data_IF_186305938027
#
_entry.id   IF_186305938027
#
_cell.length_a   1.000
_cell.length_b   1.000
_cell.length_c   1.000
_cell.angle_alpha   90.00
_cell.angle_beta   90.00
_cell.angle_gamma   90.00
#
_symmetry.space_group_name_H-M   'P 1'
#
loop_
_entity.id
_entity.type
_entity.pdbx_description
1 polymer ?
#
# COMPACT_ATOMS: atom_id res chain seq x y z
N UNK A 1 64.38 -18.26 -17.83
CA UNK A 1 64.81 -17.80 -16.60
C UNK A 1 63.03 -17.38 -16.68
N UNK A 2 62.70 -17.39 -15.50
CA UNK A 2 60.96 -17.09 -14.94
C UNK A 2 61.64 -15.56 -14.80
N UNK A 3 61.00 -14.46 -14.86
CA UNK A 3 61.33 -13.45 -14.89
C UNK A 3 60.61 -13.28 -13.31
N UNK A 4 61.53 -12.71 -12.06
CA UNK A 4 61.25 -12.43 -10.53
C UNK A 4 60.81 -10.70 -10.41
N UNK A 5 59.49 -10.70 -9.43
CA UNK A 5 59.36 -9.53 -8.73
C UNK A 5 60.07 -7.95 -8.94
N UNK A 6 61.77 -8.39 -8.76
CA UNK A 6 62.91 -7.50 -9.02
C UNK A 6 62.99 -7.25 -10.46
N UNK A 7 62.80 -7.99 -11.37
CA UNK A 7 62.88 -8.03 -12.79
C UNK A 7 61.69 -7.17 -12.97
N UNK A 8 60.42 -7.86 -12.88
CA UNK A 8 59.13 -7.00 -13.24
C UNK A 8 59.22 -5.54 -12.46
N UNK A 9 59.62 -5.18 -11.59
CA UNK A 9 59.97 -3.67 -11.65
C UNK A 9 60.65 -2.99 -12.44
N UNK A 10 62.34 -3.32 -13.20
CA UNK A 10 63.66 -3.02 -13.91
C UNK A 10 62.60 -2.87 -14.88
N UNK A 11 61.61 -3.30 -15.64
CA UNK A 11 60.69 -3.48 -17.28
C UNK A 11 60.70 -1.80 -17.52
N UNK A 12 61.37 -1.30 -18.26
CA UNK A 12 61.32 0.20 -18.26
C UNK A 12 60.01 0.58 -19.59
N UNK A 13 59.37 1.02 -19.58
CA UNK A 13 58.60 2.14 -20.69
C UNK A 13 59.10 2.29 -22.52
N UNK A 14 58.85 1.77 -23.18
CA UNK A 14 58.87 1.53 -24.98
C UNK A 14 57.51 2.81 -25.53
N UNK A 15 58.18 2.59 -26.36
CA UNK A 15 57.42 3.35 -27.63
C UNK A 15 56.34 3.17 -28.11
N UNK A 16 56.46 1.80 -27.81
CA UNK A 16 54.66 0.86 -28.08
C UNK A 16 54.94 -0.41 -27.20
N UNK A 17 53.23 -0.36 -26.57
CA UNK A 17 53.13 -1.51 -25.27
C UNK A 17 53.92 -2.56 -26.04
N UNK A 18 54.33 -3.40 -25.24
CA UNK A 18 55.06 -4.53 -25.25
C UNK A 18 54.72 -5.81 -24.27
N UNK A 19 54.94 -6.85 -24.22
CA UNK A 19 54.20 -8.24 -23.45
C UNK A 19 55.69 -9.00 -22.86
N UNK A 20 56.31 -9.22 -21.59
CA UNK A 20 57.16 -9.80 -21.36
C UNK A 20 56.93 -11.26 -20.63
N UNK A 21 56.82 -12.42 -20.61
CA UNK A 21 56.48 -13.62 -20.03
C UNK A 21 56.93 -13.90 -18.97
N UNK A 22 56.09 -14.21 -17.82
CA UNK A 22 56.37 -14.21 -16.43
C UNK A 22 56.41 -15.58 -15.98
N UNK A 23 55.89 -17.18 -17.02
CA UNK A 23 56.39 -18.15 -16.96
C UNK A 23 54.10 -18.95 -16.76
N UNK A 24 53.79 -20.15 -17.07
CA UNK A 24 52.64 -20.54 -17.34
C UNK A 24 51.23 -19.61 -17.98
N UNK A 25 51.87 -19.13 -19.29
CA UNK A 25 51.20 -18.53 -20.32
C UNK A 25 50.64 -17.15 -19.20
N UNK A 26 51.38 -16.72 -18.39
CA UNK A 26 51.21 -15.24 -17.48
C UNK A 26 51.87 -14.64 -18.39
N UNK A 27 51.75 -13.18 -18.44
CA UNK A 27 52.36 -11.74 -19.13
C UNK A 27 52.62 -10.80 -18.60
N UNK A 28 53.58 -10.10 -18.49
CA UNK A 28 53.39 -8.44 -17.96
C UNK A 28 52.95 -7.87 -19.18
N UNK A 29 52.27 -7.11 -19.74
CA UNK A 29 52.24 -6.18 -20.60
C UNK A 29 52.71 -4.92 -19.92
N UNK A 30 53.42 -4.01 -20.59
CA UNK A 30 54.27 -2.48 -20.03
C UNK A 30 53.50 -1.75 -21.24
N UNK A 31 52.82 -0.71 -20.69
CA UNK A 31 52.12 0.49 -21.38
C UNK A 31 53.65 1.66 -21.59
N UNK A 32 53.46 2.37 -22.70
CA UNK A 32 54.26 3.46 -22.97
C UNK A 32 54.29 4.72 -21.52
N UNK A 33 53.41 4.93 -21.28
CA UNK A 33 53.08 5.47 -20.04
C UNK A 33 53.70 4.38 -18.57
N UNK A 34 54.10 3.46 -18.65
CA UNK A 34 54.75 3.51 -17.74
C UNK A 34 54.20 2.22 -16.74
N UNK A 35 52.93 2.25 -17.16
CA UNK A 35 51.72 0.89 -16.35
C UNK A 35 52.33 -0.33 -16.93
N UNK A 36 51.97 -1.09 -15.84
CA UNK A 36 51.91 -2.83 -16.32
C UNK A 36 51.09 -3.27 -15.66
N UNK A 37 50.45 -4.34 -16.61
CA UNK A 37 49.59 -5.39 -16.43
C UNK A 37 49.64 -6.51 -16.69
N UNK A 38 49.34 -7.51 -15.62
CA UNK A 38 49.28 -8.73 -16.09
C UNK A 38 47.94 -9.15 -16.25
N UNK A 39 48.26 -10.14 -17.84
CA UNK A 39 47.42 -10.85 -18.75
C UNK A 39 48.09 -12.55 -18.78
N UNK A 40 47.16 -13.31 -18.34
CA UNK A 40 46.90 -14.49 -19.10
C UNK A 40 46.26 -14.85 -20.14
N UNK A 41 47.03 -15.42 -21.19
CA UNK A 41 46.70 -16.02 -22.22
C UNK A 41 46.12 -17.49 -22.04
N UNK A 42 45.15 -18.07 -22.84
CA UNK A 42 44.51 -19.41 -22.40
C UNK A 42 43.84 -19.48 -23.53
N UNK A 43 43.35 -20.58 -23.69
CA UNK A 43 42.90 -21.19 -24.85
C UNK A 43 41.51 -21.97 -24.80
N UNK A 44 40.18 -21.29 -24.91
CA UNK A 44 38.17 -21.82 -24.87
C UNK A 44 38.41 -22.19 -26.14
N UNK A 45 37.04 -22.98 -26.28
CA UNK A 45 37.33 -24.49 -25.49
C UNK A 45 38.43 -24.91 -25.31
N UNK A 46 38.81 -25.43 -23.82
CA UNK A 46 39.93 -26.34 -23.61
C UNK A 46 40.57 -27.38 -24.41
N UNK A 47 40.57 -27.58 -26.06
CA UNK A 47 40.80 -28.29 -26.30
C UNK A 47 41.54 -27.94 -28.03
N UNK A 48 41.34 -28.70 -29.48
CA UNK A 48 42.70 -28.07 -30.04
C UNK A 48 42.07 -27.44 -31.15
N UNK A 49 40.53 -27.31 -30.82
CA UNK A 49 39.50 -26.29 -31.81
C UNK A 49 39.52 -24.94 -30.98
N UNK A 50 40.02 -24.68 -29.48
CA UNK A 50 39.90 -24.10 -29.04
C UNK A 50 40.84 -22.56 -29.80
N UNK A 51 40.24 -21.29 -29.66
CA UNK A 51 40.64 -20.12 -29.94
C UNK A 51 41.51 -19.16 -28.38
N UNK A 52 42.85 -18.95 -29.14
CA UNK A 52 43.45 -17.92 -27.94
C UNK A 52 43.00 -16.96 -27.30
N UNK A 53 42.67 -16.38 -25.87
CA UNK A 53 42.14 -15.36 -25.15
C UNK A 53 43.03 -14.66 -24.36
N UNK A 54 43.21 -13.70 -24.38
CA UNK A 54 43.43 -12.68 -22.91
C UNK A 54 42.68 -12.47 -22.34
N UNK A 55 43.39 -12.78 -21.33
CA UNK A 55 42.30 -12.09 -19.68
C UNK A 55 43.12 -11.26 -18.90
N UNK A 56 42.73 -9.91 -18.76
CA UNK A 56 43.83 -9.01 -18.25
C UNK A 56 43.11 -9.02 -16.45
N UNK A 57 44.28 -9.69 -15.94
CA UNK A 57 44.05 -9.96 -14.29
C UNK A 57 43.88 -8.42 -13.66
N UNK A 58 44.80 -7.80 -14.08
CA UNK A 58 44.67 -6.29 -12.98
C UNK A 58 46.31 -5.75 -13.30
N UNK A 59 46.59 -4.34 -12.34
CA UNK A 59 47.87 -3.53 -12.91
C UNK A 59 48.62 -4.41 -11.56
N UNK A 60 50.11 -4.60 -11.88
CA UNK A 60 51.23 -4.83 -10.90
C UNK A 60 50.82 -3.85 -9.81
N UNK A 61 51.29 -4.55 -8.51
CA UNK A 61 52.34 -3.47 -7.64
C UNK A 61 51.52 -3.73 -6.34
N UNK A 62 51.68 -3.02 -5.26
CA UNK A 62 51.37 -3.65 -3.67
C UNK A 62 50.09 -2.29 -3.57
N UNK A 63 48.92 -3.10 -3.00
CA UNK A 63 48.25 -2.01 -2.44
C UNK A 63 46.67 -2.56 -3.02
N UNK A 64 45.65 -1.60 -3.05
CA UNK A 64 44.32 -2.34 -3.07
C UNK A 64 44.15 -2.03 -4.62
N UNK A 65 43.08 -2.89 -5.26
CA UNK A 65 43.59 -3.38 -6.63
C UNK A 65 44.10 -3.49 -7.22
N UNK A 66 45.52 -4.07 -6.99
CA UNK A 66 46.99 -4.03 -7.22
C UNK A 66 47.19 -5.54 -7.55
N UNK A 67 48.16 -6.26 -7.76
CA UNK A 67 48.46 -7.46 -8.15
C UNK A 67 50.12 -8.06 -7.92
N UNK A 68 50.13 -8.60 -6.64
CA UNK A 68 51.81 -8.78 -6.74
C UNK A 68 51.80 -10.17 -7.73
N UNK A 69 52.94 -10.51 -8.45
CA UNK A 69 53.66 -11.82 -9.09
C UNK A 69 52.94 -13.03 -8.08
N UNK A 70 52.63 -13.59 -7.38
CA UNK A 70 52.31 -14.27 -6.59
C UNK A 70 51.03 -14.44 -6.67
N UNK A 71 50.12 -13.07 -5.99
CA UNK A 71 48.92 -13.53 -6.82
C UNK A 71 48.61 -13.46 -7.82
N UNK A 72 49.12 -13.04 -8.97
CA UNK A 72 48.73 -13.30 -9.93
C UNK A 72 48.79 -14.81 -10.87
N UNK A 73 49.97 -15.13 -10.09
CA UNK A 73 50.11 -16.54 -10.47
C UNK A 73 49.19 -17.56 -9.65
N UNK A 74 48.72 -16.96 -8.29
CA UNK A 74 47.40 -18.29 -7.56
C UNK A 74 46.57 -17.84 -8.53
N UNK A 75 46.06 -16.57 -9.14
CA UNK A 75 45.23 -16.64 -9.64
C UNK A 75 44.96 -17.12 -10.62
N UNK A 76 45.65 -17.34 -11.95
CA UNK A 76 46.06 -17.81 -13.13
C UNK A 76 45.49 -19.58 -12.84
N UNK A 77 46.10 -20.06 -11.66
CA UNK A 77 45.52 -21.55 -11.45
C UNK A 77 44.08 -21.27 -11.26
N UNK A 78 43.38 -20.42 -10.48
CA UNK A 78 42.03 -20.33 -10.30
C UNK A 78 41.23 -20.84 -11.45
N UNK A 79 41.63 -19.63 -12.19
CA UNK A 79 41.14 -19.27 -13.70
C UNK A 79 40.85 -20.32 -14.74
N UNK A 80 42.42 -21.28 -14.60
CA UNK A 80 42.35 -22.47 -14.74
C UNK A 80 41.66 -23.57 -14.44
N UNK A 81 41.55 -23.82 -13.71
CA UNK A 81 40.51 -24.49 -12.90
C UNK A 81 38.67 -24.20 -13.69
N UNK A 82 38.44 -23.26 -13.77
CA UNK A 82 37.00 -22.71 -14.15
C UNK A 82 37.48 -22.67 -15.56
N UNK A 83 38.21 -22.79 -16.66
CA UNK A 83 38.24 -23.03 -17.53
C UNK A 83 38.37 -24.55 -17.92
N UNK A 84 39.22 -25.39 -17.12
CA UNK A 84 38.73 -26.90 -17.48
C UNK A 84 37.51 -27.44 -17.24
N UNK A 85 37.03 -26.59 -16.13
CA UNK A 85 35.34 -27.02 -15.58
C UNK A 85 34.47 -26.59 -16.99
N UNK A 86 34.91 -26.44 -17.91
CA UNK A 86 33.98 -25.68 -19.33
C UNK A 86 33.55 -24.25 -19.20
N UNK A 87 34.21 -23.19 -18.17
CA UNK A 87 33.60 -21.92 -18.10
C UNK A 87 34.37 -21.21 -18.69
N UNK A 88 34.18 -20.16 -19.52
CA UNK A 88 35.13 -19.18 -20.06
C UNK A 88 35.52 -17.86 -18.93
N UNK A 89 36.57 -17.96 -18.40
CA UNK A 89 37.13 -16.64 -17.95
C UNK A 89 36.70 -15.59 -17.84
N UNK A 90 36.92 -14.77 -18.94
CA UNK A 90 36.75 -13.84 -19.82
C UNK A 90 34.90 -13.57 -19.93
N UNK A 91 34.16 -14.10 -20.29
CA UNK A 91 32.56 -14.05 -20.01
C UNK A 91 32.08 -13.98 -18.56
N UNK A 92 32.58 -14.74 -17.77
CA UNK A 92 32.37 -14.34 -16.65
C UNK A 92 32.52 -13.44 -15.68
N UNK A 93 33.46 -12.79 -15.67
CA UNK A 93 34.22 -11.47 -15.69
C UNK A 93 33.17 -10.18 -16.28
N UNK A 94 32.70 -10.42 -17.37
CA UNK A 94 32.03 -9.97 -18.56
C UNK A 94 30.49 -9.46 -17.65
N UNK A 95 29.84 -10.86 -17.56
CA UNK A 95 28.50 -10.77 -16.39
C UNK A 95 28.52 -10.36 -15.57
N UNK A 96 30.00 -10.64 -14.63
CA UNK A 96 29.55 -10.17 -13.28
C UNK A 96 30.17 -8.40 -13.18
N UNK A 97 30.39 -7.96 -14.08
CA UNK A 97 30.87 -6.72 -14.37
C UNK A 97 29.02 -6.01 -14.99
N UNK A 98 28.66 -6.81 -15.83
CA UNK A 98 27.12 -6.29 -16.07
C UNK A 98 26.31 -6.24 -15.12
N UNK A 99 26.28 -7.60 -14.18
CA UNK A 99 25.71 -7.23 -12.74
C UNK A 99 25.57 -6.12 -12.21
N UNK A 100 27.10 -5.71 -11.94
CA UNK A 100 27.16 -4.84 -11.01
C UNK A 100 27.09 -3.32 -11.57
N UNK A 101 26.85 -3.49 -12.76
CA UNK A 101 26.41 -2.08 -13.44
C UNK A 101 24.61 -1.84 -13.46
N UNK A 102 24.09 -3.21 -13.64
CA UNK A 102 23.08 -3.42 -13.69
C UNK A 102 22.77 -2.82 -12.30
N UNK A 103 22.96 -3.60 -11.38
CA UNK A 103 22.40 -2.89 -9.55
C UNK A 103 23.14 -1.23 -9.39
N UNK A 104 23.72 -1.02 -9.95
CA UNK A 104 24.50 0.36 -10.01
C UNK A 104 23.34 1.39 -10.51
N UNK A 105 22.64 0.89 -11.45
CA UNK A 105 21.33 1.49 -12.51
C UNK A 105 20.44 1.15 -11.86
N UNK A 106 20.10 0.27 -11.47
CA UNK A 106 18.62 -0.21 -10.43
C UNK A 106 18.03 0.92 -9.77
N UNK A 107 16.83 1.50 -9.99
CA UNK A 107 16.17 2.02 -8.98
C UNK A 107 15.75 1.69 -7.47
N UNK A 108 15.78 2.33 -6.73
CA UNK A 108 15.73 2.46 -5.28
C UNK A 108 14.39 1.92 -4.85
N UNK A 109 13.92 1.22 -4.10
CA UNK A 109 12.84 0.71 -3.30
C UNK A 109 12.14 2.01 -3.19
N UNK A 110 12.05 2.96 -2.52
CA UNK A 110 11.78 4.02 -2.47
C UNK A 110 11.15 4.72 -3.86
N UNK A 111 11.86 4.68 -4.84
CA UNK A 111 11.38 5.05 -6.22
C UNK A 111 10.25 4.35 -7.09
N UNK A 112 10.39 3.18 -6.88
CA UNK A 112 9.72 1.99 -7.01
C UNK A 112 8.18 2.37 -5.98
N UNK A 113 8.04 2.46 -4.87
CA UNK A 113 6.98 2.99 -4.13
C UNK A 113 6.70 4.46 -4.81
N UNK A 114 6.93 5.43 -4.88
CA UNK A 114 6.91 6.75 -5.29
C UNK A 114 5.98 6.51 -6.73
N UNK A 115 7.10 5.84 -7.77
CA UNK A 115 6.56 5.36 -9.11
C UNK A 115 5.16 4.65 -9.32
N UNK A 116 4.85 3.61 -8.33
CA UNK A 116 3.38 3.07 -8.18
C UNK A 116 2.51 3.83 -7.56
N UNK A 117 2.72 4.58 -6.58
CA UNK A 117 1.85 5.22 -5.77
C UNK A 117 1.57 6.50 -7.13
N UNK A 118 1.98 7.21 -7.67
CA UNK A 118 1.65 8.50 -8.25
C UNK A 118 0.63 7.68 -9.73
N UNK A 119 0.89 6.28 -10.16
CA UNK A 119 0.43 5.89 -11.11
C UNK A 119 -0.32 4.95 -10.70
N UNK A 120 -0.98 5.46 -9.25
CA UNK A 120 -2.36 4.51 -9.09
C UNK A 120 -3.48 5.28 -9.46
N UNK A 121 -4.47 4.28 -10.17
CA UNK A 121 -5.53 4.39 -10.50
C UNK A 121 -6.92 4.80 -9.22
N UNK A 122 -6.11 4.62 -8.27
CA UNK A 122 -7.57 4.41 -6.56
C UNK A 122 -7.58 6.30 -6.34
N UNK A 123 -8.74 6.02 -5.21
CA UNK A 123 -8.90 7.01 -4.84
C UNK A 123 -7.89 7.81 -3.83
N UNK A 124 -7.86 8.82 -3.88
CA UNK A 124 -6.81 9.44 -2.87
C UNK A 124 -6.85 8.72 -1.90
N UNK A 125 -7.44 8.59 -1.07
CA UNK A 125 -7.57 7.99 0.26
C UNK A 125 -7.13 6.71 0.32
N UNK A 126 -6.95 5.50 -0.74
CA UNK A 126 -6.77 4.92 -0.69
C UNK A 126 -5.25 4.68 -0.95
N UNK A 127 -4.38 5.89 -1.95
CA UNK A 127 -3.26 6.23 -2.71
C UNK A 127 -2.69 6.40 -0.53
N UNK A 128 -3.28 7.57 -0.13
CA UNK A 128 -2.71 7.81 0.99
C UNK A 128 -2.22 6.43 1.85
N UNK A 129 -3.28 5.83 2.26
CA UNK A 129 -3.51 4.68 2.90
C UNK A 129 -1.92 3.43 2.83
N UNK A 130 -2.02 3.56 1.28
CA UNK A 130 -0.90 2.82 0.63
C UNK A 130 0.39 3.11 0.75
N UNK A 131 0.58 4.54 0.56
CA UNK A 131 2.03 5.81 1.16
C UNK A 131 2.11 5.00 2.77
N UNK A 132 1.14 5.13 3.37
CA UNK A 132 0.87 5.11 4.94
C UNK A 132 1.72 3.84 5.06
N UNK A 133 1.16 2.75 4.24
CA UNK A 133 1.90 1.67 4.71
C UNK A 133 3.32 1.31 3.97
N UNK A 134 3.40 1.78 2.95
CA UNK A 134 5.12 1.94 2.43
C UNK A 134 6.08 2.22 3.40
N UNK A 135 5.33 3.36 3.57
CA UNK A 135 6.53 4.71 4.41
C UNK A 135 7.02 4.33 5.70
N UNK A 136 5.66 3.79 6.42
CA UNK A 136 5.85 3.01 8.29
C UNK A 136 6.14 1.87 8.08
N UNK A 137 5.70 0.90 7.55
CA UNK A 137 6.05 -0.54 7.29
C UNK A 137 6.86 -1.07 6.27
N UNK A 138 7.54 -1.13 5.28
CA UNK A 138 8.14 -1.42 4.07
C UNK A 138 9.17 -1.07 4.20
N UNK A 139 9.49 0.49 4.22
CA UNK A 139 10.44 0.79 3.39
C UNK A 139 11.48 0.64 4.88
N UNK A 140 11.14 1.54 5.97
CA UNK A 140 11.64 1.07 7.17
C UNK A 140 12.53 -0.42 7.35
N UNK A 141 11.77 -1.04 7.02
CA UNK A 141 12.34 -2.63 7.52
C UNK A 141 13.29 -3.11 5.82
N UNK A 142 12.86 -3.34 4.67
CA UNK A 142 13.81 -3.10 3.51
C UNK A 142 14.73 -2.64 3.09
N UNK A 143 14.60 -1.50 3.59
CA UNK A 143 15.87 -0.19 3.26
C UNK A 143 15.05 0.55 2.23
N UNK A 144 15.04 1.62 2.41
CA UNK A 144 14.31 2.87 0.89
C UNK A 144 15.67 2.94 -0.39
N UNK A 145 17.34 2.91 0.40
CA UNK A 145 18.05 3.37 -0.63
C UNK A 145 18.05 1.45 -1.36
N UNK A 146 17.82 0.46 -1.23
CA UNK A 146 18.39 -0.74 -1.25
C UNK A 146 17.43 -0.76 -3.06
N UNK A 147 18.03 -0.92 -3.91
CA UNK A 147 18.27 -1.83 -4.92
C UNK A 147 17.04 -2.71 -5.57
N UNK A 148 16.21 -2.25 -6.13
CA UNK A 148 14.67 -3.11 -5.68
C UNK A 148 15.28 -4.19 -6.28
N UNK A 149 15.99 -4.58 -7.36
CA UNK A 149 16.28 -5.84 -8.04
C UNK A 149 17.06 -6.70 -6.88
N UNK A 150 17.31 -6.27 -5.77
CA UNK A 150 17.99 -7.27 -4.87
C UNK A 150 16.68 -7.59 -3.65
N UNK A 151 15.68 -7.63 -3.91
CA UNK A 151 14.38 -8.01 -3.85
C UNK A 151 14.04 -9.03 -4.52
N UNK A 152 14.69 -9.25 -5.57
CA UNK A 152 14.02 -10.53 -6.78
C UNK A 152 13.91 -11.77 -5.84
N UNK A 153 13.04 -12.60 -6.02
CA UNK A 153 13.30 -13.68 -5.77
C UNK A 153 14.25 -15.19 -5.38
N UNK A 154 15.22 -14.85 -6.33
CA UNK A 154 16.50 -15.28 -6.27
C UNK A 154 17.45 -14.72 -5.44
N UNK A 155 17.45 -13.74 -5.40
CA UNK A 155 17.91 -13.06 -4.34
C UNK A 155 17.34 -13.00 -2.39
N UNK A 156 16.40 -13.95 -2.39
CA UNK A 156 16.03 -14.18 -0.75
C UNK A 156 15.19 -13.30 -0.76
N UNK A 157 14.44 -12.35 -1.79
CA UNK A 157 13.52 -10.93 -1.66
C UNK A 157 12.06 -11.96 -1.18
N UNK A 158 11.48 -12.97 -0.81
CA UNK A 158 10.56 -14.31 -0.90
C UNK A 158 10.50 -13.81 0.41
N UNK A 159 12.21 -14.35 1.48
CA UNK A 159 11.95 -14.63 2.33
C UNK A 159 11.97 -13.08 3.06
N UNK A 160 12.74 -12.17 2.76
CA UNK A 160 12.10 -10.86 3.73
C UNK A 160 10.97 -10.03 3.37
N UNK A 161 10.03 -10.44 2.06
CA UNK A 161 9.19 -9.86 2.15
C UNK A 161 8.39 -10.67 3.17
N UNK A 162 8.13 -11.88 3.60
CA UNK A 162 7.54 -12.80 4.37
C UNK A 162 7.72 -12.50 5.88
N UNK A 163 9.04 -12.18 6.39
CA UNK A 163 9.82 -11.70 7.43
C UNK A 163 9.10 -10.69 8.17
N UNK A 164 8.62 -9.10 6.90
CA UNK A 164 8.38 -8.42 7.15
C UNK A 164 6.39 -8.84 7.92
N UNK A 165 6.01 -9.61 6.89
CA UNK A 165 4.64 -9.78 6.95
C UNK A 165 4.43 -10.55 8.19
N UNK A 166 5.62 -11.22 8.59
CA UNK A 166 5.25 -12.27 9.77
C UNK A 166 5.13 -11.78 11.19
N UNK A 167 6.04 -10.40 11.00
CA UNK A 167 6.33 -9.30 11.81
C UNK A 167 5.47 -8.28 12.28
N UNK A 168 4.72 -7.89 11.35
CA UNK A 168 3.08 -7.76 11.23
C UNK A 168 2.28 -8.31 12.12
N UNK A 169 2.05 -9.83 11.72
CA UNK A 169 1.44 -10.79 12.74
C UNK A 169 1.32 -11.14 13.97
N UNK A 170 3.16 -11.07 14.46
CA UNK A 170 3.37 -10.69 15.95
C UNK A 170 2.81 -9.81 16.64
N UNK A 171 2.63 -8.60 15.48
CA UNK A 171 2.36 -7.54 16.85
C UNK A 171 0.33 -7.78 16.76
N UNK A 172 0.06 -8.28 16.07
CA UNK A 172 -1.15 -8.85 16.43
C UNK A 172 -2.37 -8.01 15.41
N UNK A 173 -1.61 -7.96 14.28
CA UNK A 173 -2.14 -6.72 13.73
C UNK A 173 -2.60 -7.93 11.74
N UNK A 174 -3.24 -9.18 12.06
CA UNK A 174 -3.47 -10.04 10.83
C UNK A 174 -3.59 -8.90 9.69
N UNK A 175 -4.98 -8.38 9.59
CA UNK A 175 -5.48 -7.59 8.63
C UNK A 175 -4.32 -6.99 7.78
N UNK A 176 -3.65 -6.03 8.89
CA UNK A 176 -2.77 -4.44 8.39
C UNK A 176 -1.47 -6.16 7.74
N UNK A 177 -0.91 -7.26 7.84
CA UNK A 177 -0.08 -8.14 7.22
C UNK A 177 -0.55 -8.45 5.94
N UNK A 178 -1.90 -8.81 5.70
CA UNK A 178 -2.38 -8.91 4.27
C UNK A 178 -2.46 -8.02 3.81
N UNK A 179 -2.67 -7.14 3.88
CA UNK A 179 -2.59 -5.54 3.18
C UNK A 179 -1.09 -5.52 3.03
N UNK A 180 -0.24 -5.16 3.80
CA UNK A 180 0.92 -4.78 3.64
C UNK A 180 0.85 -6.12 2.43
N UNK A 181 1.40 -6.85 2.52
CA UNK A 181 1.40 -7.87 1.59
C UNK A 181 0.79 -7.85 0.18
N UNK A 182 -0.14 -7.27 0.29
CA UNK A 182 -1.60 -6.64 -1.20
C UNK A 182 0.00 -5.38 -1.70
N UNK A 183 -0.16 -4.58 -1.00
CA UNK A 183 -0.04 -3.05 -1.67
C UNK A 183 2.00 -3.61 -2.15
N UNK A 184 2.65 -4.62 -1.12
CA UNK A 184 3.85 -4.65 -1.92
C UNK A 184 3.80 -5.50 -3.15
N UNK A 185 2.86 -5.91 -3.03
CA UNK A 185 2.73 -6.46 -4.45
C UNK A 185 2.46 -5.84 -5.53
N UNK A 186 1.14 -5.02 -5.68
CA UNK A 186 1.27 -4.08 -6.38
C UNK A 186 2.32 -2.98 -6.86
N UNK A 187 3.11 -2.69 -5.86
CA UNK A 187 4.98 -2.18 -6.20
C UNK A 187 5.70 -3.09 -6.48
N UNK A 188 5.85 -3.88 -6.29
CA UNK A 188 6.94 -5.40 -7.43
C UNK A 188 6.12 -5.44 -8.47
N UNK A 189 4.72 -5.51 -8.64
CA UNK A 189 4.20 -5.82 -10.18
C UNK A 189 5.04 -4.64 -10.65
N UNK A 190 4.87 -3.33 -10.41
CA UNK A 190 4.94 -2.12 -10.96
C UNK A 190 6.71 -2.23 -11.66
N UNK A 191 7.72 -2.54 -10.58
CA UNK A 191 8.69 -2.59 -10.77
C UNK A 191 9.42 -4.00 -11.80
N UNK A 192 8.57 -5.01 -11.69
CA UNK A 192 8.64 -5.76 -12.98
C UNK A 192 8.36 -5.12 -14.32
N UNK A 193 7.09 -4.63 -14.51
CA UNK A 193 6.33 -4.19 -15.98
C UNK A 193 7.89 -2.53 -16.19
N UNK A 194 8.19 -2.11 -15.37
CA UNK A 194 9.22 -1.16 -15.48
C UNK A 194 11.06 -2.18 -15.98
N UNK A 195 11.10 -3.09 -15.72
CA UNK A 195 12.36 -3.99 -16.02
C UNK A 195 13.18 -3.31 -14.96
N UNK A 196 12.79 -3.10 -13.98
CA UNK A 196 14.07 -2.98 -12.99
C UNK A 196 13.92 -4.22 -11.70
N UNK A 197 13.55 -5.09 -12.09
CA UNK A 197 13.08 -6.23 -11.59
C UNK A 197 12.86 -7.95 -12.28
N UNK A 198 12.94 -8.76 -11.79
CA UNK A 198 12.63 -9.94 -12.62
C UNK A 198 11.73 -10.80 -11.90
N UNK A 199 10.91 -11.61 -12.88
CA UNK A 199 9.78 -12.17 -11.89
C UNK A 199 10.52 -13.52 -11.56
N UNK A 200 9.63 -13.99 -10.50
CA UNK A 200 8.27 -13.84 -9.88
C UNK A 200 8.34 -12.86 -8.50
N UNK A 201 7.10 -12.20 -8.72
CA UNK A 201 6.92 -11.46 -7.98
C UNK A 201 7.40 -11.94 -6.36
N UNK A 202 8.33 -11.29 -5.59
CA UNK A 202 8.64 -11.47 -4.02
C UNK A 202 7.01 -11.70 -3.13
N UNK A 203 5.97 -10.24 -3.45
CA UNK A 203 5.23 -10.72 -2.61
C UNK A 203 3.99 -11.34 -3.61
N UNK A 204 4.35 -12.36 -4.38
CA UNK A 204 3.17 -13.09 -4.83
C UNK A 204 2.02 -13.79 -3.71
N UNK A 205 1.01 -13.58 -3.54
CA UNK A 205 0.21 -14.70 -2.38
C UNK A 205 0.35 -15.96 -3.09
N UNK A 206 0.75 -16.99 -2.12
CA UNK A 206 0.47 -18.38 -1.95
C UNK A 206 -1.14 -18.66 -1.02
N UNK A 207 -1.54 -19.57 -0.71
CA UNK A 207 -2.40 -19.59 0.45
C UNK A 207 -2.06 -19.87 1.29
N UNK A 208 -0.65 -20.20 1.63
CA UNK A 208 -0.11 -20.35 3.01
C UNK A 208 0.53 -18.87 3.44
N UNK A 209 0.91 -17.70 2.76
CA UNK A 209 1.10 -16.75 2.78
C UNK A 209 0.05 -15.65 3.43
N UNK A 210 -1.21 -16.48 3.40
CA UNK A 210 -2.50 -15.43 4.05
C UNK A 210 -2.64 -15.89 5.39
N UNK A 211 -2.87 -14.37 6.03
CA UNK A 211 -3.01 -14.56 7.60
C UNK A 211 -4.28 -15.07 7.79
N UNK A 212 -4.32 -15.89 9.29
CA UNK A 212 -5.56 -16.61 9.61
C UNK A 212 -6.56 -15.79 9.86
N UNK A 213 -6.72 -14.81 9.77
CA UNK A 213 -7.63 -13.48 9.56
C UNK A 213 -8.95 -13.75 9.57
N UNK A 214 -9.70 -13.49 10.29
CA UNK A 214 -11.45 -13.57 10.16
C UNK A 214 -11.83 -12.34 10.21
N UNK A 215 -12.88 -11.79 8.96
CA UNK A 215 -13.07 -10.30 9.39
C UNK A 215 -14.30 -10.69 10.42
N UNK A 216 -14.48 -9.90 11.60
CA UNK A 216 -14.96 -10.02 12.81
C UNK A 216 -15.89 -8.47 12.03
N UNK A 217 -17.29 -8.95 12.04
CA UNK A 217 -18.40 -8.15 11.83
C UNK A 217 -18.34 -6.91 12.70
N UNK A 218 -18.59 -5.46 12.22
CA UNK A 218 -18.80 -4.45 13.58
C UNK A 218 -19.88 -5.01 14.46
N UNK A 219 -19.67 -4.39 15.30
CA UNK A 219 -20.79 -4.98 16.59
C UNK A 219 -22.14 -3.56 16.44
N UNK A 220 -23.08 -4.18 16.41
CA UNK A 220 -24.61 -3.89 16.36
C UNK A 220 -25.16 -3.77 17.72
N UNK A 221 -26.24 -2.64 18.19
CA UNK A 221 -27.22 -2.61 18.91
C UNK A 221 -28.61 -3.47 17.96
N UNK A 222 -29.13 -4.56 19.46
CA UNK A 222 -30.04 -5.22 18.87
C UNK A 222 -31.32 -4.04 19.08
N UNK A 223 -32.78 -4.31 18.45
CA UNK A 223 -33.64 -3.39 18.52
C UNK A 223 -33.92 -2.75 20.03
N UNK A 224 -34.28 -3.59 20.95
CA UNK A 224 -34.81 -3.56 22.12
C UNK A 224 -33.47 -3.39 23.13
N UNK A 225 -32.41 -2.76 22.53
CA UNK A 225 -31.74 -1.87 23.14
C UNK A 225 -31.39 -0.27 23.09
N UNK A 226 -32.20 -0.27 22.13
CA UNK A 226 -32.87 1.57 21.73
C UNK A 226 -32.86 2.55 22.37
N UNK A 227 -33.98 2.31 23.53
CA UNK A 227 -34.70 3.05 24.74
C UNK A 227 -33.35 3.54 25.83
N UNK A 228 -32.20 2.72 26.03
CA UNK A 228 -31.35 2.53 26.98
C UNK A 228 -30.16 3.44 26.17
N UNK A 229 -30.26 3.05 24.83
CA UNK A 229 -28.77 3.71 23.71
C UNK A 229 -29.69 5.12 23.73
N UNK A 230 -30.65 5.63 23.50
CA UNK A 230 -31.80 6.96 23.50
C UNK A 230 -31.41 7.75 25.25
N UNK A 231 -31.56 7.08 26.36
CA UNK A 231 -31.62 7.97 27.51
C UNK A 231 -30.70 8.27 27.49
N UNK A 232 -29.43 7.53 27.07
CA UNK A 232 -28.11 7.69 27.93
C UNK A 232 -27.37 8.84 26.90
N UNK A 233 -27.65 8.75 25.15
CA UNK A 233 -27.42 9.70 24.81
C UNK A 233 -28.00 11.09 24.92
N UNK A 234 -29.28 11.32 25.46
CA UNK A 234 -30.23 12.24 26.28
C UNK A 234 -28.98 12.78 27.37
N UNK A 235 -28.87 11.30 28.26
CA UNK A 235 -27.93 12.22 29.18
C UNK A 235 -26.88 12.87 29.02
N UNK A 236 -26.31 12.77 27.63
CA UNK A 236 -24.70 13.25 27.34
C UNK A 236 -23.79 13.39 28.59
N UNK A 237 -23.44 12.50 29.30
CA UNK A 237 -22.58 12.25 30.81
C UNK A 237 -21.04 12.70 30.00
N UNK A 238 -20.57 11.99 28.83
CA UNK A 238 -19.39 12.56 28.62
C UNK A 238 -19.13 13.88 27.66
N UNK A 239 -20.42 14.75 27.95
CA UNK A 239 -19.81 16.19 27.42
C UNK A 239 -19.86 16.38 26.51
N UNK A 240 -20.48 15.31 24.99
CA UNK A 240 -20.00 15.64 23.90
C UNK A 240 -20.61 17.15 23.30
N UNK A 241 -20.31 18.19 22.02
CA UNK A 241 -20.72 18.76 21.61
C UNK A 241 -22.16 19.07 21.32
N UNK A 242 -23.40 19.93 21.30
CA UNK A 242 -24.48 19.77 20.81
C UNK A 242 -24.38 19.41 19.43
N UNK A 243 -23.81 20.00 18.80
CA UNK A 243 -23.31 19.43 16.94
C UNK A 243 -22.87 17.84 16.76
N UNK A 244 -22.25 17.50 17.48
CA UNK A 244 -21.84 15.79 17.87
C UNK A 244 -22.98 14.77 18.55
N UNK A 245 -23.80 15.49 19.30
CA UNK A 245 -25.21 14.31 19.43
C UNK A 245 -26.00 14.60 18.12
N UNK A 246 -26.37 15.63 17.57
CA UNK A 246 -27.20 15.99 16.10
C UNK A 246 -26.46 14.98 15.47
N UNK A 247 -25.88 15.10 14.79
CA UNK A 247 -25.00 14.30 14.10
C UNK A 247 -25.02 12.97 14.47
N UNK A 248 -25.15 12.40 15.59
CA UNK A 248 -25.46 11.13 16.14
C UNK A 248 -26.66 10.62 16.12
N UNK A 249 -27.84 11.47 15.76
CA UNK A 249 -29.20 11.18 15.84
C UNK A 249 -29.16 11.38 14.37
N UNK A 250 -29.00 12.21 13.42
CA UNK A 250 -28.79 12.00 12.17
C UNK A 250 -28.49 10.73 11.59
N UNK A 251 -26.77 10.04 12.17
CA UNK A 251 -26.64 9.27 11.61
C UNK A 251 -27.58 7.89 12.23
N UNK A 252 -28.16 7.87 13.26
CA UNK A 252 -29.06 6.91 13.46
C UNK A 252 -30.42 6.68 12.47
N UNK A 253 -31.08 8.49 12.18
CA UNK A 253 -32.24 8.29 11.61
C UNK A 253 -31.63 7.92 9.66
N UNK A 254 -30.83 8.29 9.58
CA UNK A 254 -30.53 8.12 7.50
C UNK A 254 -29.49 6.62 7.94
N UNK A 255 -28.71 6.37 9.15
CA UNK A 255 -28.28 5.06 8.58
C UNK A 255 -26.91 5.50 7.77
N UNK A 256 -26.23 6.41 7.06
CA UNK A 256 -25.01 7.16 6.03
C UNK A 256 -24.05 6.66 6.81
N UNK A 257 -22.94 6.43 6.31
CA UNK A 257 -21.74 6.16 6.42
C UNK A 257 -21.08 7.43 7.07
N UNK A 258 -20.50 7.66 8.61
CA UNK A 258 -19.99 8.90 8.96
C UNK A 258 -19.36 9.69 7.97
N UNK A 259 -18.06 9.12 6.79
CA UNK A 259 -17.62 10.21 6.16
C UNK A 259 -18.66 10.66 5.21
N UNK A 260 -19.69 9.93 4.55
CA UNK A 260 -20.45 11.04 3.83
C UNK A 260 -21.22 11.59 4.64
N UNK A 261 -21.87 11.36 5.79
CA UNK A 261 -22.30 12.59 7.04
C UNK A 261 -21.87 13.85 7.19
N UNK A 262 -20.75 13.70 8.03
CA UNK A 262 -20.30 14.40 8.60
C UNK A 262 -19.58 16.19 7.91
N UNK A 263 -19.13 15.43 6.03
CA UNK A 263 -19.04 16.86 5.53
C UNK A 263 -19.87 17.67 4.79
N UNK A 264 -21.49 17.20 5.49
CA UNK A 264 -22.42 17.50 5.01
C UNK A 264 -22.45 18.89 5.02
N UNK A 265 -22.80 19.74 3.38
CA UNK A 265 -23.00 21.27 3.39
C UNK A 265 -24.46 21.58 3.58
N UNK A 266 -24.88 22.69 3.71
CA UNK A 266 -26.24 23.63 3.75
C UNK A 266 -26.59 23.36 1.95
N UNK A 267 -26.13 23.86 1.04
CA UNK A 267 -26.44 23.33 -0.23
C UNK A 267 -27.12 22.27 -0.78
N UNK A 268 -26.66 21.18 -0.19
CA UNK A 268 -27.04 19.60 -0.51
C UNK A 268 -28.80 19.59 -0.18
N UNK A 269 -29.25 20.43 0.84
CA UNK A 269 -30.60 19.76 1.29
C UNK A 269 -31.55 21.10 0.96
N UNK A 270 -32.31 20.73 -0.08
CA UNK A 270 -33.53 20.54 -0.67
C UNK A 270 -34.98 20.78 0.32
N UNK A 271 -35.27 21.78 0.79
CA UNK A 271 -35.83 21.50 2.23
C UNK A 271 -37.47 21.34 1.53
N UNK A 272 -37.70 22.05 0.32
CA UNK A 272 -38.87 22.51 -0.48
C UNK A 272 -39.46 20.83 -1.92
N UNK A 273 -38.26 20.35 -1.71
CA UNK A 273 -38.43 18.94 -2.30
C UNK A 273 -38.02 17.94 -1.43
N UNK A 274 -37.98 18.38 0.03
CA UNK A 274 -37.61 17.03 0.97
C UNK A 274 -36.28 16.07 0.83
N UNK A 275 -35.12 16.74 0.02
CA UNK A 275 -34.39 15.60 -0.28
C UNK A 275 -32.88 16.50 -0.05
N UNK A 276 -32.18 15.65 0.76
CA UNK A 276 -30.58 15.86 0.92
C UNK A 276 -30.02 15.12 -0.65
N UNK A 277 -29.28 15.88 -1.34
CA UNK A 277 -28.28 15.51 -2.08
C UNK A 277 -27.01 15.19 -2.20
N UNK A 278 -26.16 14.30 -1.65
CA UNK A 278 -24.69 13.76 -1.56
C UNK A 278 -24.17 13.58 -2.76
N UNK A 279 -23.11 14.56 -2.70
CA UNK A 279 -22.16 14.18 -3.87
C UNK A 279 -21.39 13.24 -4.31
N UNK A 280 -21.41 12.91 -5.77
CA UNK A 280 -20.64 11.37 -5.98
C UNK A 280 -19.07 11.46 -5.22
N UNK A 281 -18.43 12.66 -5.27
CA UNK A 281 -17.44 12.60 -4.47
C UNK A 281 -17.00 12.30 -3.28
N UNK A 282 -17.79 12.42 -2.52
CA UNK A 282 -18.27 11.72 -0.80
C UNK A 282 -18.87 10.64 -0.85
N UNK A 283 -19.53 10.02 -2.22
CA UNK A 283 -19.55 8.46 -1.96
C UNK A 283 -18.81 7.40 -2.02
N UNK A 284 -18.53 6.36 -1.76
CA UNK A 284 -17.64 5.63 -1.58
C UNK A 284 -18.27 4.94 -3.09
N UNK A 285 -19.19 4.71 -3.46
CA UNK A 285 -19.49 3.92 -5.29
C UNK A 285 -19.20 5.07 -5.76
N UNK A 286 -18.76 6.57 -5.69
CA UNK A 286 -18.80 7.66 -6.58
C UNK A 286 -19.86 7.76 -7.42
N UNK A 287 -20.90 7.40 -7.29
CA UNK A 287 -22.66 7.99 -7.19
C UNK A 287 -23.12 9.25 -6.60
N UNK A 288 -23.65 9.94 -6.85
CA UNK A 288 -24.57 10.94 -5.99
C UNK A 288 -25.25 9.64 -5.56
N UNK A 289 -25.77 10.14 -4.20
CA UNK A 289 -26.94 9.75 -3.21
C UNK A 289 -28.11 10.61 -2.97
N UNK A 290 -29.08 10.19 -2.89
CA UNK A 290 -30.29 10.92 -2.74
C UNK A 290 -30.92 10.71 -1.22
N UNK A 291 -31.48 11.27 -0.41
CA UNK A 291 -31.93 10.71 1.06
C UNK A 291 -33.25 11.68 1.40
N UNK A 292 -34.24 10.93 1.34
CA UNK A 292 -35.63 11.63 1.86
C UNK A 292 -35.30 12.33 3.21
N UNK A 293 -35.85 13.70 3.15
CA UNK A 293 -36.22 14.21 4.39
C UNK A 293 -36.99 13.88 5.13
N UNK A 294 -37.54 13.31 6.36
CA UNK A 294 -38.43 13.54 7.32
C UNK A 294 -38.70 14.35 8.18
N UNK A 295 -39.70 14.80 8.31
CA UNK A 295 -40.17 15.83 9.62
C UNK A 295 -38.80 15.47 10.36
N UNK A 296 -38.77 14.37 11.44
CA UNK A 296 -38.25 14.44 12.42
C UNK A 296 -36.67 15.28 12.07
N UNK A 297 -36.21 14.73 10.80
CA UNK A 297 -34.61 14.86 10.36
C UNK A 297 -34.60 16.51 10.48
N UNK A 298 -35.69 17.05 9.63
CA UNK A 298 -35.62 18.23 9.32
C UNK A 298 -35.59 19.31 10.77
N UNK A 299 -36.35 18.64 11.46
CA UNK A 299 -36.07 18.94 12.73
C UNK A 299 -34.89 19.50 13.69
N UNK A 300 -34.01 18.45 13.14
CA UNK A 300 -32.35 18.57 13.76
C UNK A 300 -31.86 19.35 12.89
N UNK A 301 -31.97 19.58 11.65
CA UNK A 301 -31.27 20.59 10.43
C UNK A 301 -31.78 21.79 11.31
N UNK A 302 -33.27 22.20 11.44
CA UNK A 302 -33.03 23.42 12.21
C UNK A 302 -32.58 23.23 13.35
N UNK A 303 -32.43 23.18 14.60
CA UNK A 303 -31.41 23.24 15.70
C UNK A 303 -30.18 23.30 15.23
N UNK A 304 -29.39 22.73 14.24
CA UNK A 304 -28.11 22.95 13.87
C UNK A 304 -27.78 24.30 12.80
N UNK A 305 -29.45 24.67 11.97
CA UNK A 305 -29.33 25.66 11.62
C UNK A 305 -29.12 26.91 12.48
N UNK A 306 -29.69 26.52 13.72
CA UNK A 306 -29.81 27.61 14.47
C UNK A 306 -28.45 27.86 15.14
N UNK A 307 -27.65 27.37 15.40
CA UNK A 307 -25.97 27.43 15.75
C UNK A 307 -25.23 27.42 14.75
N UNK A 308 -25.14 26.89 13.44
CA UNK A 308 -23.87 26.34 12.59
C UNK A 308 -24.71 27.75 11.13
N UNK A 309 -25.82 27.92 11.29
CA UNK A 309 -26.50 28.73 9.98
C UNK A 309 -25.09 29.70 9.08
N UNK A 310 -24.67 30.46 9.62
CA UNK A 310 -23.90 31.34 8.92
C UNK A 310 -22.77 30.34 8.42
N UNK A 311 -22.29 29.32 8.80
CA UNK A 311 -21.05 28.34 8.13
C UNK A 311 -21.65 27.40 6.66
N UNK A 312 -20.89 27.09 6.16
CA UNK A 312 -21.00 26.34 5.18
C UNK A 312 -21.01 25.04 5.41
N UNK A 313 -20.63 24.34 6.41
CA UNK A 313 -20.64 22.94 6.92
C UNK A 313 -22.33 22.55 7.55
N UNK A 314 -22.67 21.76 7.72
CA UNK A 314 -24.13 21.45 8.63
C UNK A 314 -23.76 20.90 10.17
N UNK A 315 -22.80 20.12 9.88
CA UNK A 315 -21.97 19.55 11.36
C UNK A 315 -21.05 20.28 11.55
N UNK A 316 -20.41 21.67 11.37
CA UNK A 316 -19.70 22.59 12.50
C UNK A 316 -18.66 22.36 13.30
N UNK A 317 -17.41 22.59 13.51
CA UNK A 317 -16.82 22.04 14.81
C UNK A 317 -15.70 23.09 14.46
N UNK A 318 -15.74 23.95 15.37
CA UNK A 318 -14.53 25.01 15.74
C UNK A 318 -13.34 25.17 15.97
N UNK A 319 -13.51 23.48 16.74
CA UNK A 319 -12.16 22.56 17.34
C UNK A 319 -11.64 22.24 16.13
N UNK A 320 -12.28 22.17 15.07
CA UNK A 320 -11.53 21.00 13.83
C UNK A 320 -10.06 22.14 13.06
N UNK A 321 -9.25 21.56 13.77
CA UNK A 321 -7.56 21.81 13.10
C UNK A 321 -7.73 21.81 11.50
N UNK A 322 -8.30 20.19 11.33
CA UNK A 322 -8.53 19.93 9.92
C UNK A 322 -9.10 19.71 8.90
N UNK A 323 -10.10 19.77 9.63
CA UNK A 323 -11.43 20.16 8.43
C UNK A 323 -12.54 21.16 9.69
N UNK A 324 -13.16 21.45 8.84
CA UNK A 324 -14.27 22.72 9.03
C UNK A 324 -15.65 22.61 9.99
N UNK A 325 -15.54 20.98 10.01
CA UNK A 325 -16.90 20.00 10.16
C UNK A 325 -16.39 18.45 11.70
N UNK A 326 -17.09 18.20 12.29
CA UNK A 326 -16.70 17.37 13.24
C UNK A 326 -16.51 16.14 12.24
N UNK A 327 -15.26 15.42 12.98
CA UNK A 327 -14.49 14.27 11.80
C UNK A 327 -15.39 12.91 12.06
N UNK A 328 -15.57 12.13 11.48
CA UNK A 328 -16.37 10.52 11.63
C UNK A 328 -16.18 9.86 12.53
N UNK A 329 -14.59 10.04 12.84
CA UNK A 329 -14.33 9.14 14.16
C UNK A 329 -14.96 9.61 15.45
N UNK A 330 -14.78 11.07 15.58
CA UNK A 330 -15.93 11.60 16.56
C UNK A 330 -17.04 10.88 16.80
N UNK A 331 -17.56 10.47 16.19
CA UNK A 331 -19.09 9.52 16.27
C UNK A 331 -19.21 8.29 17.13
N UNK A 332 -17.55 7.42 16.67
CA UNK A 332 -16.95 6.62 17.32
C UNK A 332 -16.99 6.60 18.31
N UNK A 333 -15.97 7.38 18.91
CA UNK A 333 -15.04 8.41 20.06
C UNK A 333 -16.03 8.59 21.06
N UNK A 334 -17.36 9.26 20.65
CA UNK A 334 -18.49 9.45 21.29
C UNK A 334 -19.36 8.30 21.74
N UNK A 335 -19.96 7.49 21.14
CA UNK A 335 -20.51 6.15 21.53
C UNK A 335 -18.96 5.52 22.38
N UNK A 336 -18.27 5.04 22.16
CA UNK A 336 -17.10 4.84 23.30
C UNK A 336 -16.90 5.48 24.59
N UNK A 337 -16.98 6.59 24.87
CA UNK A 337 -17.18 7.65 25.71
C UNK A 337 -18.29 7.39 26.50
N UNK A 338 -19.47 7.03 25.90
CA UNK A 338 -21.21 6.55 26.29
C UNK A 338 -21.12 5.27 26.94
N UNK A 339 -19.71 4.37 26.99
CA UNK A 339 -20.09 3.04 27.40
C UNK A 339 -20.14 2.06 26.23
N UNK A 340 -20.67 2.64 25.03
CA UNK A 340 -20.66 1.26 23.76
C UNK A 340 -19.80 0.83 23.05
N UNK A 341 -18.43 0.72 23.80
CA UNK A 341 -17.33 0.27 23.02
C UNK A 341 -17.75 -1.42 23.15
N UNK A 342 -17.67 -1.76 21.67
CA UNK A 342 -17.59 -3.36 21.54
C UNK A 342 -18.93 -3.65 21.46
N UNK A 343 -20.24 -3.09 21.64
CA UNK A 343 -21.74 -2.87 21.29
C UNK A 343 -22.02 -2.19 20.20
N UNK A 344 -21.18 -1.01 19.89
CA UNK A 344 -22.13 -0.63 18.66
C UNK A 344 -20.82 0.24 17.91
N UNK A 345 -20.77 0.75 16.53
CA UNK A 345 -19.92 1.62 16.00
C UNK A 345 -20.79 2.11 15.02
N UNK A 346 -20.54 3.58 14.78
CA UNK A 346 -21.34 4.51 13.64
C UNK A 346 -21.72 3.45 12.56
N UNK A 347 -20.80 2.44 12.14
CA UNK A 347 -21.26 1.66 11.24
C UNK A 347 -22.22 0.26 11.76
N UNK A 348 -22.10 0.15 12.87
CA UNK A 348 -23.05 -0.88 13.33
C UNK A 348 -24.72 -0.49 13.27
N UNK A 349 -25.04 0.83 13.39
CA UNK A 349 -26.56 1.66 12.70
C UNK A 349 -26.97 1.13 11.83
N UNK A 350 -25.59 0.77 10.81
CA UNK A 350 -26.55 0.18 9.48
C UNK A 350 -26.90 -1.23 9.30
N UNK A 351 -25.97 -2.05 10.21
CA UNK A 351 -26.29 -3.60 10.12
C UNK A 351 -28.06 -3.60 11.22
N UNK A 352 -28.07 -2.53 12.48
CA UNK A 352 -29.46 -2.34 12.63
C UNK A 352 -30.70 -2.20 11.72
N UNK A 353 -30.30 -1.15 11.34
CA UNK A 353 -31.79 -0.61 10.11
C UNK A 353 -31.74 -1.64 8.97
N UNK A 354 -30.65 -2.66 8.50
CA UNK A 354 -31.17 -3.78 7.91
C UNK A 354 -31.75 -4.54 8.24
N UNK A 355 -31.16 -5.00 9.90
CA UNK A 355 -32.27 -5.86 10.22
C UNK A 355 -33.52 -5.72 10.68
N UNK A 356 -33.78 -4.71 11.49
CA UNK A 356 -34.78 -4.19 12.31
C UNK A 356 -35.44 -3.53 10.82
N UNK A 357 -35.26 -2.97 10.02
CA UNK A 357 -35.92 -2.20 8.67
C UNK A 357 -37.30 -3.77 8.48
N UNK A 358 -36.20 -5.28 7.99
CA UNK A 358 -37.01 -5.73 7.60
C UNK A 358 -37.47 -7.38 8.50
N UNK A 359 -37.28 -6.89 9.44
CA UNK A 359 -37.56 -7.98 10.81
C UNK A 359 -39.09 -7.22 11.37
N UNK A 360 -38.81 -5.81 12.19
CA UNK A 360 -39.61 -4.95 12.27
C UNK A 360 -40.41 -4.35 11.45
N UNK A 361 -40.29 -3.83 10.81
CA UNK A 361 -40.98 -2.62 9.90
C UNK A 361 -41.59 -3.36 8.69
N UNK A 362 -40.92 -4.70 8.38
CA UNK A 362 -41.26 -5.56 7.38
C UNK A 362 -40.54 -5.16 5.52
N UNK A 363 -40.29 -4.05 5.82
CA UNK A 363 -39.62 -3.40 4.32
C UNK A 363 -38.62 -4.52 3.29
N UNK A 364 -39.08 -3.87 2.77
CA UNK A 364 -38.12 -5.59 1.34
C UNK A 364 -36.34 -4.98 1.17
N UNK A 365 -36.31 -6.02 1.48
CA UNK A 365 -34.47 -5.68 1.36
C UNK A 365 -33.84 -4.79 0.92
N UNK A 366 -34.68 -4.61 -0.83
CA UNK A 366 -34.07 -3.96 -2.14
C UNK A 366 -34.11 -2.26 -1.46
N UNK A 367 -35.13 -1.86 -0.89
CA UNK A 367 -35.26 -0.74 -0.52
C UNK A 367 -34.63 -0.06 0.32
N UNK A 368 -34.13 -1.04 1.47
CA UNK A 368 -33.42 -1.17 2.54
C UNK A 368 -31.60 -0.27 1.75
N UNK A 369 -31.70 -1.46 1.26
CA UNK A 369 -30.07 -1.56 0.58
C UNK A 369 -29.98 -0.02 -0.36
N UNK A 370 -30.89 0.34 -1.32
CA UNK A 370 -30.67 1.41 -1.99
C UNK A 370 -30.68 2.88 -0.79
N UNK A 371 -31.22 2.64 0.18
CA UNK A 371 -31.22 4.01 0.71
C UNK A 371 -29.95 3.51 1.67
N UNK A 372 -29.52 2.72 1.61
CA UNK A 372 -27.77 2.80 2.61
C UNK A 372 -26.70 2.93 1.24
N UNK A 373 -27.21 3.19 -0.22
CA UNK A 373 -26.23 3.76 -1.51
C UNK A 373 -25.10 2.20 -1.75
N UNK A 374 -25.82 1.20 -1.30
CA UNK A 374 -25.37 -0.47 -1.26
C UNK A 374 -25.42 -0.42 -3.08
N UNK A 375 -24.63 -0.93 -3.69
CA UNK A 375 -25.00 -1.34 -5.29
C UNK A 375 -25.76 -2.71 -5.37
N UNK A 376 -26.57 -2.71 -5.85
CA UNK A 376 -27.89 -3.94 -5.91
C UNK A 376 -27.35 -4.69 -7.36
N UNK A 377 -27.50 -6.08 -7.12
CA UNK A 377 -27.23 -7.07 -8.36
C UNK A 377 -25.96 -7.38 -8.82
N UNK A 378 -25.83 -8.07 -9.87
CA UNK A 378 -24.53 -8.40 -10.50
C UNK A 378 -24.00 -7.35 -11.45
N UNK A 379 -23.10 -7.03 -11.78
CA UNK A 379 -22.27 -5.83 -12.64
C UNK A 379 -23.17 -5.35 -13.98
N UNK A 380 -23.73 -6.61 -14.32
CA UNK A 380 -24.60 -6.47 -15.63
C UNK A 380 -26.47 -5.80 -15.02
N UNK A 381 -26.95 -6.32 -14.15
CA UNK A 381 -28.01 -5.63 -13.39
C UNK A 381 -28.08 -4.20 -13.31
N UNK A 382 -26.73 -3.80 -12.27
CA UNK A 382 -26.65 -2.85 -11.73
C UNK A 382 -26.20 -1.50 -12.99
N UNK A 383 -26.09 -2.20 -13.86
CA UNK A 383 -25.67 -1.24 -15.18
C UNK A 383 -27.37 -0.98 -16.00
N UNK A 384 -28.51 -1.45 -16.06
CA UNK A 384 -29.36 -1.42 -16.52
C UNK A 384 -30.72 -1.10 -15.41
N UNK A 385 -30.67 -1.24 -14.30
CA UNK A 385 -31.67 -0.49 -13.33
C UNK A 385 -31.27 0.65 -12.79
N UNK A 386 -31.92 1.75 -13.24
CA UNK A 386 -31.32 3.01 -12.63
C UNK A 386 -32.59 3.43 -11.41
N UNK A 387 -34.07 2.38 -11.38
CA UNK A 387 -34.94 3.12 -10.14
C UNK A 387 -34.26 3.28 -9.40
N UNK A 388 -34.79 4.16 -8.21
CA UNK A 388 -34.23 5.19 -7.17
C UNK A 388 -34.83 4.67 -6.21
N UNK A 389 -36.06 3.88 -6.66
CA UNK A 389 -37.39 3.75 -5.55
C UNK A 389 -37.79 4.81 -4.58
N UNK A 390 -37.63 5.99 -4.98
CA UNK A 390 -37.49 6.87 -3.95
C UNK A 390 -38.79 7.26 -3.19
N UNK A 391 -39.85 6.70 -3.98
CA UNK A 391 -41.29 6.69 -3.28
C UNK A 391 -41.24 5.82 -2.05
N UNK A 392 -40.98 4.29 -2.24
CA UNK A 392 -40.63 3.47 -1.54
C UNK A 392 -39.48 3.76 -0.15
N UNK A 393 -38.55 4.53 -0.66
CA UNK A 393 -37.25 4.87 0.33
C UNK A 393 -37.71 6.03 0.96
N UNK A 394 -38.92 6.83 0.81
CA UNK A 394 -39.35 8.21 1.83
C UNK A 394 -40.57 7.19 2.86
N UNK A 395 -41.48 6.33 2.43
CA UNK A 395 -41.83 5.56 3.21
C UNK A 395 -41.61 4.97 4.20
N UNK A 396 -40.26 4.13 3.46
CA UNK A 396 -39.08 3.57 4.40
C UNK A 396 -38.86 4.33 5.37
N UNK A 397 -37.95 5.78 5.28
CA UNK A 397 -37.53 6.50 6.07
C UNK A 397 -38.57 7.19 6.95
N UNK A 398 -39.79 7.45 6.51
CA UNK A 398 -40.79 8.29 7.63
C UNK A 398 -40.86 6.51 8.84
N UNK A 399 -41.48 5.09 8.26
CA UNK A 399 -41.32 4.51 9.20
C UNK A 399 -40.86 4.03 10.13
N UNK A 400 -39.47 3.98 9.50
CA UNK A 400 -38.20 4.31 10.50
C UNK A 400 -37.87 4.99 11.52
N UNK A 401 -38.34 6.42 11.45
CA UNK A 401 -38.13 7.73 11.99
C UNK A 401 -39.07 7.30 13.01
N UNK A 402 -40.33 7.20 13.00
CA UNK A 402 -41.46 6.96 13.85
C UNK A 402 -41.16 5.78 14.76
N UNK A 403 -40.77 4.63 14.14
CA UNK A 403 -40.32 3.46 15.03
C UNK A 403 -39.31 4.20 15.77
N UNK A 404 -38.07 4.60 15.07
CA UNK A 404 -37.18 5.04 16.11
C UNK A 404 -37.89 6.45 17.43
N UNK A 405 -38.48 7.23 17.26
CA UNK A 405 -39.32 7.71 18.03
C UNK A 405 -40.15 7.07 19.28
N UNK A 406 -40.72 5.25 18.58
CA UNK A 406 -41.47 5.02 19.47
C UNK A 406 -40.04 4.39 20.72
N UNK A 407 -38.90 3.56 20.03
CA UNK A 407 -38.24 3.30 20.99
C UNK A 407 -37.55 4.75 21.94
N UNK A 408 -38.09 6.07 21.78
CA UNK A 408 -37.11 7.08 22.52
C UNK A 408 -36.36 8.34 22.20
N UNK A 409 -36.08 8.10 20.86
CA UNK A 409 -35.46 9.17 19.99
C UNK A 409 -35.92 10.45 20.23
N UNK A 410 -35.81 11.55 20.71
CA UNK A 410 -36.16 12.51 20.75
C UNK A 410 -35.46 13.80 20.24
N UNK A 411 -35.61 14.67 20.05
CA UNK A 411 -35.53 15.69 18.47
C UNK A 411 -35.43 16.91 18.97
#
# INVERSE_FOLDING_TARGET
MALTDSGLKALLPKEKKYRVSVGDALYVLVYPNGGKYFVWKYRFPPNRSGQFRDYQIGPYGKGPGKWTLKRAKDEVIRLDQLRKAGEDPRFLKSESKKELIKQATTPSLIKAAEGFLDRSKNKPSTVKDYRNMLYNQVLPVLGPDTPVNRLEWSNGGRQQVLSLKESIEERGSLYQSDKCLMVMRGMFDYAIDRGWMQPPNPAMGSKQAKSKHKPIPNPSLEWEQLPKFFEDLERNEPGASLVTLLAVKVLVMTFLRGGSLTPARWEEFDLKKDLWTIPAERMKTGREHQVPLTDPLKDVLKQLRSFNGDQECVFFSPRGRTFPHVHRDSLNNHLKNMGYKGLTTAHGFRHLALTAGQEVLKVDHEIIQRQMAHTFGDKIRGSYDKSQMMEERRDFMVAWCDALSDQGLKI
#
